data_IF_821292146171
#
_entry.id   IF_821292146171
#
_cell.length_a   1.000
_cell.length_b   1.000
_cell.length_c   1.000
_cell.angle_alpha   90.00
_cell.angle_beta   90.00
_cell.angle_gamma   90.00
#
_symmetry.space_group_name_H-M   'P 1'
#
loop_
_entity.id
_entity.type
_entity.pdbx_description
1 polymer ?
#
# COMPACT_ATOMS: atom_id res chain seq x y z
N UNK A 1 4.98 28.75 8.00
CA UNK A 1 5.77 28.10 7.28
C UNK A 1 5.16 26.53 7.07
N UNK A 2 5.32 25.73 8.50
CA UNK A 2 4.92 24.53 8.99
C UNK A 2 3.23 24.33 8.12
N UNK A 3 2.75 25.06 8.17
CA UNK A 3 0.84 24.39 8.16
C UNK A 3 0.90 24.98 6.67
N UNK A 4 1.65 26.06 5.86
CA UNK A 4 1.58 26.20 4.49
C UNK A 4 2.55 24.99 3.91
N UNK A 5 3.53 24.42 4.15
CA UNK A 5 4.46 23.15 3.84
C UNK A 5 3.32 22.26 3.27
N UNK A 6 2.11 21.87 4.43
CA UNK A 6 1.34 20.48 4.58
C UNK A 6 -0.40 20.99 3.59
N UNK A 7 -0.54 22.06 3.09
CA UNK A 7 -1.32 22.58 1.95
C UNK A 7 -0.72 22.20 1.40
N UNK A 8 0.35 22.23 0.47
CA UNK A 8 0.72 21.60 -1.18
C UNK A 8 1.26 20.53 -1.22
N UNK A 9 0.84 19.21 -0.42
CA UNK A 9 1.30 17.98 -0.70
C UNK A 9 -0.02 17.22 -1.32
N UNK A 10 0.60 17.53 -2.92
CA UNK A 10 -0.82 16.05 -3.30
C UNK A 10 -1.15 15.04 -3.17
N UNK A 11 -2.02 14.55 -3.06
CA UNK A 11 -3.13 13.07 -2.91
C UNK A 11 -1.23 12.24 -2.92
N UNK A 12 -0.91 11.24 -2.09
CA UNK A 12 -0.26 10.22 -2.56
C UNK A 12 -0.57 9.42 -4.10
N UNK A 13 -1.98 9.24 -4.01
CA UNK A 13 -2.14 8.68 -5.37
C UNK A 13 -2.12 9.65 -6.49
N UNK A 14 -2.31 10.54 -6.25
CA UNK A 14 -2.02 11.87 -7.67
C UNK A 14 -0.19 12.01 -7.78
N UNK A 15 0.45 11.87 -6.95
CA UNK A 15 1.76 11.93 -7.13
C UNK A 15 2.32 10.73 -7.66
N UNK A 16 1.68 9.12 -7.35
CA UNK A 16 2.25 8.14 -8.14
C UNK A 16 1.36 8.01 -9.46
N UNK A 17 0.84 8.42 -9.67
CA UNK A 17 -0.14 9.03 -11.15
C UNK A 17 0.79 9.67 -12.14
N UNK A 18 1.40 10.85 -11.27
CA UNK A 18 2.16 11.24 -12.12
C UNK A 18 3.85 10.55 -12.20
N UNK A 19 4.18 10.02 -11.24
CA UNK A 19 5.33 9.52 -10.83
C UNK A 19 5.18 8.22 -12.24
N UNK A 20 4.01 7.56 -12.49
CA UNK A 20 3.70 6.58 -13.55
C UNK A 20 3.28 7.15 -14.86
N UNK A 21 4.09 8.43 -15.03
CA UNK A 21 3.84 9.31 -16.73
C UNK A 21 4.32 8.01 -17.61
N UNK A 22 3.42 8.01 -18.77
CA UNK A 22 3.93 6.98 -20.11
C UNK A 22 3.53 5.32 -19.65
N UNK A 23 2.81 4.87 -18.17
CA UNK A 23 1.89 3.92 -18.14
C UNK A 23 0.84 3.58 -17.68
N UNK A 24 -0.01 5.32 -17.86
CA UNK A 24 -1.53 5.14 -17.42
C UNK A 24 -2.56 4.51 -18.94
N UNK A 25 -1.98 4.72 -19.85
CA UNK A 25 -2.83 3.41 -20.93
C UNK A 25 -2.97 1.82 -20.70
N UNK A 26 -1.41 1.66 -20.19
CA UNK A 26 -1.75 0.07 -19.34
C UNK A 26 -2.88 0.33 -18.45
N UNK A 27 -2.69 1.00 -17.13
CA UNK A 27 -3.94 0.92 -16.37
C UNK A 27 -5.42 1.10 -16.76
N UNK A 28 -5.12 2.04 -17.43
CA UNK A 28 -6.68 2.35 -18.05
C UNK A 28 -6.97 0.87 -19.22
N UNK A 29 -6.04 0.05 -19.30
CA UNK A 29 -6.69 -0.73 -20.33
C UNK A 29 -7.11 -2.02 -18.94
N UNK A 30 -6.54 -2.08 -18.12
CA UNK A 30 -6.78 -2.94 -16.98
C UNK A 30 -7.82 -2.83 -16.72
N UNK A 31 -8.38 -1.51 -16.10
CA UNK A 31 -9.59 -1.03 -15.55
C UNK A 31 -10.35 -1.98 -17.16
N UNK A 32 -11.22 -1.13 -17.83
CA UNK A 32 -11.45 -1.24 -19.36
C UNK A 32 -11.77 -3.19 -19.10
N UNK A 33 -10.74 -3.95 -19.01
CA UNK A 33 -11.18 -5.42 -18.84
C UNK A 33 -11.63 -5.75 -17.52
N UNK A 34 -11.33 -5.14 -16.60
CA UNK A 34 -11.88 -5.71 -15.25
C UNK A 34 -13.14 -5.02 -15.30
N UNK A 35 -13.74 -4.26 -16.08
CA UNK A 35 -15.03 -3.71 -16.18
C UNK A 35 -15.85 -4.24 -17.05
N UNK A 36 -15.30 -5.13 -18.26
CA UNK A 36 -15.68 -6.00 -18.73
C UNK A 36 -16.33 -7.38 -18.13
N UNK A 37 -14.89 -8.12 -17.51
CA UNK A 37 -14.97 -9.09 -16.82
C UNK A 37 -15.80 -9.12 -16.10
N UNK A 38 -16.80 -7.72 -15.17
CA UNK A 38 -17.34 -7.60 -14.29
C UNK A 38 -18.83 -8.31 -14.78
N UNK A 39 -18.79 -7.50 -15.90
CA UNK A 39 -20.32 -7.68 -16.49
C UNK A 39 -20.91 -9.21 -17.07
N UNK A 40 -19.74 -9.87 -17.29
CA UNK A 40 -20.11 -10.87 -17.59
C UNK A 40 -19.81 -12.35 -16.32
N UNK A 41 -19.38 -12.06 -15.48
CA UNK A 41 -19.57 -12.20 -14.08
C UNK A 41 -20.57 -11.88 -13.29
N UNK A 42 -21.57 -11.40 -13.88
CA UNK A 42 -23.17 -11.84 -13.29
C UNK A 42 -23.55 -12.62 -14.03
N UNK A 43 -23.52 -13.14 -15.12
CA UNK A 43 -23.85 -14.11 -15.99
C UNK A 43 -24.37 -15.57 -15.73
N UNK A 44 -23.29 -15.72 -14.44
CA UNK A 44 -23.40 -17.21 -14.07
C UNK A 44 -24.74 -16.97 -12.40
N UNK A 45 -24.59 -15.79 -11.70
CA UNK A 45 -25.71 -15.66 -10.76
C UNK A 45 -27.00 -15.87 -11.53
N UNK A 46 -27.55 -15.01 -12.67
CA UNK A 46 -28.68 -14.79 -13.74
C UNK A 46 -28.82 -16.09 -14.30
N UNK A 47 -28.05 -16.91 -14.27
CA UNK A 47 -28.34 -18.31 -15.11
C UNK A 47 -28.98 -19.42 -13.75
N UNK A 48 -28.06 -19.74 -12.37
CA UNK A 48 -28.30 -19.79 -11.42
C UNK A 48 -30.06 -19.36 -11.16
N UNK A 49 -30.14 -18.33 -11.09
CA UNK A 49 -31.78 -17.57 -10.86
C UNK A 49 -32.80 -18.40 -11.99
N UNK A 50 -32.52 -18.15 -13.54
CA UNK A 50 -33.33 -19.06 -14.45
C UNK A 50 -33.00 -20.79 -14.31
N UNK A 51 -32.25 -21.39 -14.55
CA UNK A 51 -32.17 -22.86 -13.39
C UNK A 51 -33.24 -22.70 -12.84
N UNK A 52 -33.58 -22.13 -11.62
CA UNK A 52 -33.97 -22.76 -10.36
C UNK A 52 -35.50 -22.46 -10.57
N UNK A 53 -35.90 -21.04 -11.51
CA UNK A 53 -37.18 -20.90 -12.26
C UNK A 53 -37.67 -21.52 -13.05
N UNK A 54 -36.73 -22.31 -13.52
CA UNK A 54 -37.40 -23.43 -14.82
C UNK A 54 -37.59 -24.94 -13.82
N UNK A 55 -37.07 -24.60 -12.95
CA UNK A 55 -37.28 -26.06 -11.80
C UNK A 55 -38.36 -25.77 -11.17
N UNK A 56 -38.90 -25.02 -10.86
CA UNK A 56 -40.18 -24.51 -9.93
C UNK A 56 -41.92 -24.58 -11.15
N UNK A 57 -40.92 -23.79 -12.16
CA UNK A 57 -42.28 -23.90 -12.97
C UNK A 57 -42.26 -25.19 -13.54
N UNK A 58 -41.70 -26.11 -13.24
CA UNK A 58 -41.88 -27.54 -14.00
C UNK A 58 -41.53 -27.80 -15.72
N UNK A 59 -40.37 -26.86 -15.66
CA UNK A 59 -39.80 -27.75 -16.84
C UNK A 59 -38.95 -28.71 -17.18
N UNK A 60 -38.91 -29.02 -18.54
CA UNK A 60 -38.90 -30.49 -18.07
C UNK A 60 -37.79 -30.41 -19.78
N UNK A 61 -37.38 -29.47 -20.48
CA UNK A 61 -36.80 -29.64 -21.45
C UNK A 61 -34.97 -29.19 -21.01
N UNK A 62 -34.77 -30.45 -21.18
CA UNK A 62 -33.12 -30.70 -21.11
C UNK A 62 -32.55 -29.45 -21.60
N UNK A 63 -32.38 -28.82 -22.68
CA UNK A 63 -32.16 -28.12 -24.00
C UNK A 63 -32.29 -26.81 -22.90
N UNK A 64 -33.13 -26.71 -22.30
CA UNK A 64 -33.54 -25.20 -21.33
C UNK A 64 -31.98 -25.12 -20.41
N UNK A 65 -31.86 -26.15 -19.75
CA UNK A 65 -31.03 -26.38 -18.85
C UNK A 65 -29.50 -26.14 -19.33
N UNK A 66 -29.46 -27.42 -20.19
CA UNK A 66 -28.29 -27.02 -21.03
C UNK A 66 -27.61 -25.59 -21.43
N UNK A 67 -28.93 -25.01 -22.20
CA UNK A 67 -28.46 -23.39 -22.47
C UNK A 67 -28.25 -22.85 -21.31
N UNK A 68 -28.91 -22.55 -20.04
CA UNK A 68 -28.58 -21.49 -19.23
C UNK A 68 -26.95 -22.65 -18.36
N UNK A 69 -27.03 -23.63 -17.94
CA UNK A 69 -25.42 -24.27 -17.73
C UNK A 69 -24.47 -23.61 -18.82
N UNK A 70 -24.83 -23.33 -20.41
CA UNK A 70 -23.62 -23.12 -21.32
C UNK A 70 -23.53 -21.50 -20.78
N UNK A 71 -24.59 -20.80 -20.81
CA UNK A 71 -24.35 -19.07 -19.82
C UNK A 71 -23.42 -19.22 -19.28
N UNK A 72 -23.83 -19.75 -17.95
CA UNK A 72 -23.05 -19.68 -17.11
C UNK A 72 -21.78 -20.15 -17.11
N UNK A 73 -21.42 -21.18 -17.57
CA UNK A 73 -19.52 -21.49 -18.05
C UNK A 73 -19.05 -20.48 -18.73
N UNK A 74 -19.75 -19.56 -20.14
CA UNK A 74 -18.93 -18.94 -21.38
C UNK A 74 -18.87 -17.81 -20.09
N UNK A 75 -20.20 -17.16 -19.23
CA UNK A 75 -19.53 -16.06 -18.64
C UNK A 75 -18.99 -16.27 -17.44
N UNK A 76 -18.27 -17.15 -17.06
CA UNK A 76 -17.74 -17.58 -15.90
C UNK A 76 -16.22 -18.02 -16.62
N UNK A 77 -16.03 -18.04 -17.83
CA UNK A 77 -14.75 -18.26 -18.79
C UNK A 77 -13.97 -16.92 -19.27
N UNK A 78 -15.06 -16.12 -19.58
CA UNK A 78 -14.88 -14.43 -20.46
C UNK A 78 -14.51 -13.69 -18.92
N UNK A 79 -15.40 -14.06 -17.69
CA UNK A 79 -14.62 -13.26 -16.49
C UNK A 79 -13.36 -13.28 -16.24
N UNK A 80 -13.20 -14.76 -16.17
CA UNK A 80 -11.47 -15.36 -15.63
C UNK A 80 -10.54 -14.63 -16.62
N UNK A 81 -10.81 -15.36 -18.30
CA UNK A 81 -9.36 -14.44 -18.78
C UNK A 81 -9.61 -13.27 -19.01
N UNK A 82 -10.75 -12.25 -18.91
CA UNK A 82 -10.73 -11.00 -18.68
C UNK A 82 -10.31 -10.10 -17.52
N UNK A 83 -10.30 -10.96 -16.45
CA UNK A 83 -9.87 -10.76 -15.17
C UNK A 83 -8.50 -11.11 -14.98
N UNK A 84 -7.45 -11.92 -15.87
CA UNK A 84 -6.43 -12.39 -15.90
C UNK A 84 -5.58 -11.38 -16.74
N UNK A 85 -6.42 -10.70 -18.20
CA UNK A 85 -6.01 -9.85 -18.79
C UNK A 85 -5.31 -8.93 -18.00
N UNK A 86 -6.16 -8.31 -16.95
CA UNK A 86 -6.50 -6.79 -16.75
C UNK A 86 -5.54 -6.88 -15.56
N UNK A 87 -4.75 -8.33 -14.82
CA UNK A 87 -4.07 -8.52 -13.76
C UNK A 87 -2.38 -8.27 -14.54
N UNK A 88 -2.80 -9.39 -15.43
CA UNK A 88 -1.68 -8.80 -16.78
C UNK A 88 -0.53 -7.48 -17.16
N UNK A 89 -1.93 -6.63 -17.14
CA UNK A 89 -1.86 -5.42 -17.55
C UNK A 89 -1.23 -4.49 -16.78
N UNK A 90 -2.14 -5.04 -15.64
CA UNK A 90 -1.73 -3.80 -14.40
C UNK A 90 -0.42 -4.19 -13.74
N UNK A 91 0.10 -5.44 -13.63
CA UNK A 91 1.30 -5.52 -13.43
C UNK A 91 2.47 -5.15 -14.10
N UNK A 92 2.15 -5.65 -15.63
CA UNK A 92 3.05 -4.80 -16.62
C UNK A 92 3.44 -3.19 -15.89
N UNK A 93 2.61 -2.52 -15.79
CA UNK A 93 2.34 -1.34 -15.99
C UNK A 93 3.10 -0.93 -14.56
N UNK A 94 2.33 -1.34 -13.38
CA UNK A 94 3.48 -1.43 -12.04
C UNK A 94 4.86 -1.72 -11.89
N UNK A 95 5.49 -2.77 -12.38
CA UNK A 95 6.78 -3.20 -13.01
C UNK A 95 7.26 -2.03 -13.32
N UNK A 96 6.94 -1.24 -14.69
CA UNK A 96 7.35 0.10 -15.00
C UNK A 96 7.39 1.29 -14.16
N UNK A 97 6.32 1.14 -13.55
CA UNK A 97 5.91 2.58 -12.56
C UNK A 97 7.42 2.49 -11.59
N UNK A 98 7.45 1.09 -10.92
CA UNK A 98 8.83 0.91 -9.67
C UNK A 98 9.69 1.31 -10.36
N UNK A 99 10.14 1.16 -11.73
CA UNK A 99 11.45 0.56 -12.67
C UNK A 99 11.58 2.61 -12.99
N UNK A 100 10.99 2.82 -12.86
CA UNK A 100 10.69 4.38 -13.22
C UNK A 100 10.87 5.52 -12.00
N UNK A 101 10.31 4.67 -10.68
CA UNK A 101 10.80 5.58 -9.49
C UNK A 101 12.01 5.06 -9.06
N UNK A 102 13.10 4.25 -9.54
CA UNK A 102 14.52 3.91 -9.09
C UNK A 102 14.96 4.46 -9.76
N UNK A 103 14.91 4.51 -11.30
CA UNK A 103 15.80 5.58 -11.90
C UNK A 103 15.51 6.96 -11.64
N UNK A 104 14.42 7.44 -11.18
CA UNK A 104 14.48 9.08 -10.71
C UNK A 104 14.98 9.03 -9.96
N UNK A 105 14.59 8.43 -8.80
CA UNK A 105 15.94 8.49 -7.27
C UNK A 105 17.64 8.34 -7.74
N UNK A 106 17.56 7.13 -8.43
CA UNK A 106 19.32 7.32 -8.51
C UNK A 106 20.04 8.15 -9.33
N UNK A 107 19.06 9.11 -10.55
CA UNK A 107 19.64 10.11 -11.19
C UNK A 107 19.44 11.35 -9.96
N UNK A 108 18.47 11.44 -8.99
CA UNK A 108 18.53 12.37 -8.21
C UNK A 108 19.93 12.11 -7.11
N UNK A 109 20.28 11.00 -6.59
CA UNK A 109 21.25 10.53 -5.60
C UNK A 109 22.19 11.80 -5.87
N UNK A 110 23.02 11.56 -7.00
CA UNK A 110 24.24 12.60 -7.23
C UNK A 110 24.25 14.21 -7.24
N UNK A 111 22.97 14.17 -7.74
CA UNK A 111 22.43 16.09 -7.57
C UNK A 111 22.66 16.35 -6.16
N UNK A 112 22.44 15.46 -4.96
CA UNK A 112 21.85 15.95 -3.72
C UNK A 112 23.71 16.69 -2.61
N UNK A 113 23.38 17.35 -1.95
CA UNK A 113 24.48 17.70 -1.36
C UNK A 113 24.96 16.56 -0.47
N UNK A 114 26.42 16.28 -0.49
CA UNK A 114 27.35 15.19 0.26
C UNK A 114 26.64 15.28 1.41
N UNK A 115 26.46 15.86 2.34
CA UNK A 115 26.18 16.34 3.58
C UNK A 115 25.16 15.24 3.98
N UNK A 116 24.14 15.52 2.71
CA UNK A 116 22.59 14.80 3.40
C UNK A 116 22.60 13.68 2.94
N UNK A 117 23.67 12.89 2.08
CA UNK A 117 23.61 11.51 1.31
C UNK A 117 24.37 10.91 2.84
N UNK A 118 25.57 12.04 3.06
CA UNK A 118 25.97 10.95 4.40
C UNK A 118 25.26 11.21 5.76
N UNK A 119 24.35 11.63 5.90
CA UNK A 119 23.31 11.34 7.04
C UNK A 119 22.54 10.89 7.02
N UNK A 120 22.35 10.11 5.73
CA UNK A 120 21.60 8.78 5.71
C UNK A 120 22.61 7.77 5.49
N UNK A 121 21.65 6.87 6.49
CA UNK A 121 22.96 5.61 6.35
C UNK A 121 22.60 4.88 4.87
N UNK A 122 23.72 4.00 4.49
CA UNK A 122 23.62 3.19 3.55
C UNK A 122 22.00 2.43 3.32
N UNK A 123 21.84 1.64 4.34
CA UNK A 123 21.10 0.67 4.68
C UNK A 123 20.08 1.45 4.98
N UNK A 124 19.56 2.67 5.18
CA UNK A 124 17.98 3.44 5.51
C UNK A 124 18.08 3.45 3.62
N UNK A 125 18.83 3.97 2.87
CA UNK A 125 18.65 4.43 1.70
C UNK A 125 18.73 3.12 0.48
N UNK A 126 19.02 1.38 1.05
CA UNK A 126 18.72 0.17 0.55
C UNK A 126 17.19 0.08 0.52
N UNK A 127 16.86 0.61 2.30
CA UNK A 127 15.77 0.06 2.71
C UNK A 127 14.39 0.63 1.72
N UNK A 128 14.80 2.13 1.57
CA UNK A 128 13.72 3.23 0.57
C UNK A 128 13.64 2.63 -0.93
N UNK A 129 14.40 2.10 -1.75
CA UNK A 129 14.77 2.42 -3.03
C UNK A 129 14.61 0.89 -3.17
N UNK A 130 15.07 -0.45 -2.74
CA UNK A 130 14.77 -1.40 -2.42
C UNK A 130 13.72 -2.19 -2.49
N UNK A 131 13.36 -2.02 -1.00
CA UNK A 131 12.73 -2.83 -0.47
C UNK A 131 11.17 -1.96 -0.36
N UNK A 132 11.08 -0.66 0.06
CA UNK A 132 10.00 -0.28 0.13
C UNK A 132 9.30 -0.10 -1.34
N UNK A 133 10.23 0.32 -2.02
CA UNK A 133 9.76 0.16 -3.55
C UNK A 133 8.89 -1.07 -4.05
N UNK A 134 9.98 -2.08 -3.78
CA UNK A 134 9.45 -3.42 -3.87
C UNK A 134 7.75 -3.71 -3.53
N UNK A 135 7.76 -3.45 -1.65
CA UNK A 135 6.69 -4.01 -1.44
C UNK A 135 5.34 -3.03 -2.07
N UNK A 136 5.77 -1.93 -2.87
CA UNK A 136 4.38 -1.49 -3.53
C UNK A 136 3.97 -2.51 -4.64
N UNK A 137 4.46 -3.20 -5.38
CA UNK A 137 4.14 -3.79 -6.38
C UNK A 137 3.33 -4.96 -6.15
N UNK A 138 2.56 -5.25 -4.84
CA UNK A 138 1.22 -6.29 -5.13
C UNK A 138 0.09 -4.99 -4.95
N UNK A 139 0.29 -4.18 -4.09
CA UNK A 139 -0.61 -3.20 -3.84
C UNK A 139 -1.26 -2.68 -5.00
N UNK A 140 -0.31 -2.03 -5.79
CA UNK A 140 -0.62 -1.73 -7.22
C UNK A 140 -0.79 -2.55 -8.10
N UNK A 141 -0.31 -3.45 -8.44
CA UNK A 141 -0.75 -4.25 -9.59
C UNK A 141 -2.61 -4.98 -9.35
N UNK A 142 -2.53 -4.95 -7.81
CA UNK A 142 -4.00 -5.74 -7.89
C UNK A 142 -4.80 -4.22 -7.46
N UNK A 143 -4.38 -3.22 -6.84
CA UNK A 143 -5.26 -1.97 -6.40
C UNK A 143 -7.00 -1.55 -7.44
N UNK A 144 -6.33 -1.31 -8.97
CA UNK A 144 -7.17 -0.80 -10.00
C UNK A 144 -7.98 -1.73 -10.38
N UNK A 145 -7.41 -2.92 -10.93
CA UNK A 145 -8.78 -4.34 -11.49
C UNK A 145 -9.44 -4.54 -10.47
N UNK A 146 -8.78 -4.86 -8.93
CA UNK A 146 -9.59 -5.70 -8.00
C UNK A 146 -10.76 -4.69 -7.52
N UNK A 147 -10.03 -3.49 -7.16
CA UNK A 147 -11.06 -2.11 -6.24
C UNK A 147 -12.32 -1.90 -7.21
N UNK A 148 -11.93 -2.07 -8.98
CA UNK A 148 -13.30 -1.56 -9.87
C UNK A 148 -13.69 -3.10 -9.85
N UNK A 149 -13.44 -4.14 -9.96
CA UNK A 149 -14.38 -5.95 -9.89
C UNK A 149 -15.05 -5.36 -8.49
N UNK A 150 -14.13 -5.19 -7.23
CA UNK A 150 -15.39 -5.60 -5.69
C UNK A 150 -16.14 -4.23 -5.77
N UNK A 151 -16.30 -3.45 -6.49
CA UNK A 151 -17.20 -2.15 -6.12
C UNK A 151 -18.02 -1.78 -7.26
N UNK A 152 -17.74 -2.26 -8.29
CA UNK A 152 -18.44 -2.17 -9.47
C UNK A 152 -19.48 -3.60 -9.69
N UNK A 153 -19.45 -5.05 -9.45
CA UNK A 153 -19.71 -5.81 -9.12
C UNK A 153 -20.95 -5.23 -8.47
N UNK A 154 -20.82 -5.30 -7.50
CA UNK A 154 -21.83 -4.86 -6.32
C UNK A 154 -23.23 -4.12 -6.47
N UNK A 155 -22.31 -2.69 -7.31
CA UNK A 155 -23.13 -1.62 -7.68
C UNK A 155 -24.05 -2.12 -9.18
N UNK A 156 -23.65 -2.95 -9.88
CA UNK A 156 -24.60 -3.48 -10.98
C UNK A 156 -25.50 -4.41 -10.02
N UNK A 157 -25.12 -5.28 -9.11
CA UNK A 157 -26.19 -6.08 -8.81
C UNK A 157 -27.39 -4.97 -7.87
N UNK A 158 -26.72 -4.27 -7.33
CA UNK A 158 -27.79 -3.67 -6.22
C UNK A 158 -28.52 -2.75 -7.45
N UNK A 159 -28.25 -2.03 -8.04
CA UNK A 159 -28.80 -1.24 -9.57
C UNK A 159 -30.16 -2.05 -10.21
N UNK A 160 -29.78 -3.35 -10.28
CA UNK A 160 -30.48 -4.31 -11.27
C UNK A 160 -31.36 -4.82 -10.05
N UNK A 161 -31.10 -4.62 -8.64
CA UNK A 161 -32.04 -5.12 -7.69
C UNK A 161 -33.16 -4.31 -7.18
N UNK A 162 -32.79 -3.30 -7.25
CA UNK A 162 -33.45 -1.57 -7.44
C UNK A 162 -34.91 -1.50 -8.38
N UNK A 163 -34.09 -2.52 -9.68
CA UNK A 163 -35.09 -2.10 -11.02
C UNK A 163 -35.86 -3.26 -10.63
N UNK A 164 -35.76 -4.51 -9.87
CA UNK A 164 -36.97 -5.90 -9.80
C UNK A 164 -37.85 -5.32 -8.84
N UNK A 165 -37.51 -5.04 -7.34
CA UNK A 165 -37.93 -5.00 -6.02
C UNK A 165 -36.89 -4.05 -5.17
N UNK A 166 -37.38 -2.33 -5.33
CA UNK A 166 -36.82 -1.60 -3.91
C UNK A 166 -36.79 -1.83 -2.76
N UNK A 167 -37.67 -3.16 -2.14
CA UNK A 167 -38.03 -3.23 -1.08
C UNK A 167 -36.83 -4.71 -0.26
N UNK A 168 -37.09 -5.65 -1.76
CA UNK A 168 -35.70 -6.39 -2.14
C UNK A 168 -34.56 -5.97 -2.00
N UNK A 169 -34.22 -4.92 -2.29
CA UNK A 169 -32.80 -4.35 -2.69
C UNK A 169 -32.21 -3.65 -1.69
N UNK A 170 -33.52 -2.90 -0.32
CA UNK A 170 -33.48 -2.61 0.94
C UNK A 170 -32.54 -3.70 1.74
N UNK A 171 -33.27 -4.85 1.45
CA UNK A 171 -33.48 -5.75 2.48
C UNK A 171 -31.99 -6.63 2.59
N UNK A 172 -31.29 -6.92 1.05
CA UNK A 172 -30.35 -7.06 0.96
C UNK A 172 -28.93 -6.70 1.39
N UNK A 173 -29.33 -5.45 1.83
CA UNK A 173 -28.64 -4.17 2.45
C UNK A 173 -28.22 -4.13 3.83
N UNK A 174 -29.45 -4.91 4.48
CA UNK A 174 -29.23 -4.59 6.41
C UNK A 174 -28.34 -5.42 7.29
N UNK A 175 -27.49 -6.34 6.47
CA UNK A 175 -27.11 -7.25 7.13
C UNK A 175 -25.27 -6.91 6.99
N UNK A 176 -24.87 -5.63 6.34
CA UNK A 176 -23.94 -4.93 5.64
C UNK A 176 -23.50 -3.79 6.75
N UNK A 177 -24.19 -2.74 6.88
CA UNK A 177 -24.63 -2.27 8.15
C UNK A 177 -24.34 -2.45 9.64
N UNK A 178 -24.73 -4.02 9.78
CA UNK A 178 -24.65 -4.44 11.14
C UNK A 178 -23.49 -4.97 11.00
N UNK A 179 -22.82 -5.43 9.98
CA UNK A 179 -21.33 -6.38 9.87
C UNK A 179 -20.23 -4.98 10.15
N UNK A 180 -20.55 -3.82 9.48
CA UNK A 180 -19.50 -2.69 9.33
C UNK A 180 -19.83 -2.36 10.96
N UNK A 181 -20.72 -2.21 11.78
CA UNK A 181 -20.48 -1.43 12.77
C UNK A 181 -19.69 -2.54 13.47
N UNK A 182 -19.88 -3.77 13.63
CA UNK A 182 -18.66 -4.11 14.60
C UNK A 182 -17.17 -4.35 13.90
N UNK A 183 -16.62 -3.66 12.59
CA UNK A 183 -15.81 -3.33 12.50
C UNK A 183 -15.61 -2.04 13.14
N UNK A 184 -16.42 -0.87 12.52
CA UNK A 184 -16.13 0.35 13.62
C UNK A 184 -15.65 0.46 14.71
N UNK A 185 -16.03 -0.50 15.42
CA UNK A 185 -16.05 -1.06 17.16
C UNK A 185 -14.37 -1.26 16.70
N UNK A 186 -13.74 -1.73 15.78
CA UNK A 186 -12.04 -2.55 15.77
C UNK A 186 -11.64 -1.40 15.54
N UNK A 187 -12.03 0.19 14.48
CA UNK A 187 -11.23 1.06 13.92
C UNK A 187 -11.28 2.47 14.47
N UNK A 188 -12.02 2.66 15.90
CA UNK A 188 -12.28 3.65 17.14
C UNK A 188 -10.79 3.60 17.85
N UNK A 189 -10.14 2.56 17.89
CA UNK A 189 -9.00 2.29 18.94
C UNK A 189 -7.90 2.09 17.89
N UNK A 190 -7.49 1.81 16.39
CA UNK A 190 -6.73 1.32 15.97
C UNK A 190 -5.51 2.24 15.62
N UNK A 191 -5.76 3.52 15.41
CA UNK A 191 -4.70 4.20 15.86
C UNK A 191 -3.91 4.06 16.43
N UNK A 192 -4.28 4.29 18.07
CA UNK A 192 -3.79 4.29 19.14
C UNK A 192 -3.04 3.02 19.37
N UNK A 193 -3.47 1.66 19.03
CA UNK A 193 -3.13 0.62 18.85
C UNK A 193 -2.06 0.41 17.79
N UNK A 194 -2.08 1.08 16.52
CA UNK A 194 -0.76 1.12 15.77
C UNK A 194 0.34 1.70 16.14
N UNK A 195 0.24 3.13 16.76
CA UNK A 195 1.38 3.33 17.06
C UNK A 195 1.84 3.01 18.15
N UNK A 196 1.47 2.25 19.30
CA UNK A 196 2.08 1.26 20.43
C UNK A 196 2.94 -0.01 19.37
N UNK A 197 2.13 -0.12 18.60
CA UNK A 197 3.18 -1.67 17.77
C UNK A 197 3.95 -0.54 17.12
N UNK A 198 3.95 0.44 16.75
CA UNK A 198 5.40 1.27 16.41
C UNK A 198 6.16 0.89 17.08
N UNK A 199 6.09 1.93 18.31
CA UNK A 199 6.55 1.94 19.62
C UNK A 199 7.49 0.71 20.38
N UNK A 200 7.05 -0.66 20.24
CA UNK A 200 7.28 -1.68 21.11
C UNK A 200 8.15 -2.70 19.82
N UNK A 201 7.52 -2.49 18.31
CA UNK A 201 8.56 -2.86 17.19
C UNK A 201 9.83 -2.25 17.00
N UNK A 202 9.96 -0.89 17.51
CA UNK A 202 11.37 -0.40 17.53
C UNK A 202 12.02 -0.42 18.89
N UNK A 203 11.67 -0.88 19.63
CA UNK A 203 12.11 -1.04 21.36
C UNK A 203 12.79 -2.40 21.13
N UNK A 204 12.16 -3.48 20.20
CA UNK A 204 12.32 -5.04 19.72
C UNK A 204 13.49 -4.85 19.07
N UNK A 205 13.53 -3.94 17.93
CA UNK A 205 14.80 -3.87 17.12
C UNK A 205 15.73 -3.45 17.55
N UNK A 206 15.53 -2.69 18.83
CA UNK A 206 17.03 -1.64 19.36
C UNK A 206 17.44 -2.42 20.04
N UNK A 207 17.00 -3.35 20.65
CA UNK A 207 17.38 -4.33 21.49
C UNK A 207 18.10 -5.58 20.45
N UNK A 208 17.71 -5.66 19.61
CA UNK A 208 18.11 -6.72 18.42
C UNK A 208 19.59 -6.51 18.09
N UNK A 209 19.49 -4.95 17.49
CA UNK A 209 20.87 -4.10 16.98
C UNK A 209 21.83 -4.05 18.08
N UNK A 210 21.39 -4.02 19.18
CA UNK A 210 22.41 -4.01 20.80
C UNK A 210 23.10 -5.06 20.91
N UNK A 211 22.08 -6.20 20.91
CA UNK A 211 22.28 -7.69 21.48
C UNK A 211 23.98 -8.26 20.05
N UNK A 212 23.40 -7.83 18.73
CA UNK A 212 24.30 -8.58 17.58
C UNK A 212 25.24 -8.02 17.59
N UNK A 213 25.12 -6.25 17.70
CA UNK A 213 26.34 -5.52 17.50
C UNK A 213 27.50 -5.41 18.70
N UNK A 214 26.69 -5.69 20.19
CA UNK A 214 27.46 -6.25 21.25
C UNK A 214 28.07 -7.35 21.43
N UNK A 215 28.10 -8.45 20.80
CA UNK A 215 28.25 -9.88 21.03
C UNK A 215 29.76 -10.07 21.33
N UNK A 216 30.61 -9.30 20.88
CA UNK A 216 31.79 -9.64 20.95
C UNK A 216 32.68 -9.08 22.13
N UNK A 217 31.75 -8.12 22.76
CA UNK A 217 31.66 -7.54 24.16
C UNK A 217 31.04 -8.49 24.86
N UNK A 218 29.71 -8.86 24.94
CA UNK A 218 28.84 -9.79 25.65
C UNK A 218 29.95 -10.89 25.59
N UNK A 219 30.37 -11.89 24.86
CA UNK A 219 31.44 -13.17 24.61
C UNK A 219 32.71 -12.54 25.47
N UNK A 220 33.57 -11.21 25.78
CA UNK A 220 34.43 -11.04 25.98
C UNK A 220 34.65 -10.95 27.58
N UNK A 221 33.39 -10.59 27.92
CA UNK A 221 32.60 -10.04 29.76
C UNK A 221 32.22 -11.32 30.39
N UNK A 222 31.88 -12.09 29.56
CA UNK A 222 30.88 -13.21 30.13
C UNK A 222 29.75 -13.18 30.58
N UNK A 223 28.92 -12.07 29.94
CA UNK A 223 27.44 -11.58 30.12
C UNK A 223 26.27 -12.17 29.00
N UNK A 224 26.78 -13.14 28.41
CA UNK A 224 25.52 -13.58 27.58
C UNK A 224 24.45 -13.94 28.45
N UNK A 225 24.14 -14.63 29.61
CA UNK A 225 22.77 -14.38 30.33
C UNK A 225 22.43 -13.31 30.40
N UNK A 226 22.65 -12.48 31.05
CA UNK A 226 21.79 -11.43 31.21
C UNK A 226 20.97 -10.56 29.67
N UNK A 227 22.16 -9.88 28.80
CA UNK A 227 22.03 -9.84 27.30
C UNK A 227 20.86 -10.46 26.58
N UNK A 228 21.60 -11.94 27.15
CA UNK A 228 19.91 -12.45 26.73
C UNK A 228 18.82 -12.56 27.33
N UNK A 229 18.67 -12.30 28.52
CA UNK A 229 17.39 -11.99 29.11
C UNK A 229 16.91 -10.82 27.97
N UNK A 230 17.50 -9.64 28.46
CA UNK A 230 16.79 -8.13 28.00
C UNK A 230 16.39 -8.63 26.55
N UNK A 231 16.98 -8.97 25.81
CA UNK A 231 16.94 -9.05 23.91
C UNK A 231 15.88 -10.15 24.39
N UNK A 232 15.49 -11.16 24.84
CA UNK A 232 14.39 -12.41 24.90
C UNK A 232 12.78 -12.03 25.44
N UNK A 233 12.97 -10.43 26.64
CA UNK A 233 11.35 -9.84 26.88
C UNK A 233 11.41 -9.41 26.37
N UNK A 234 12.25 -8.30 25.41
CA UNK A 234 12.03 -7.04 24.45
C UNK A 234 10.63 -8.01 23.16
N UNK A 235 11.40 -9.09 22.73
CA UNK A 235 10.59 -10.27 21.96
C UNK A 235 9.14 -10.40 22.47
N UNK A 236 9.58 -11.10 23.80
CA UNK A 236 8.20 -11.69 24.30
C UNK A 236 7.46 -10.42 24.51
N UNK A 237 7.66 -9.23 25.17
CA UNK A 237 6.83 -8.12 25.03
C UNK A 237 6.53 -7.40 23.86
N UNK A 238 6.79 -7.87 22.69
CA UNK A 238 6.19 -7.60 21.09
C UNK A 238 5.56 -8.56 20.96
N UNK A 239 5.70 -9.89 21.20
CA UNK A 239 4.53 -10.66 20.74
C UNK A 239 3.50 -10.89 21.37
N UNK A 240 3.62 -10.27 23.07
CA UNK A 240 2.32 -10.29 23.80
C UNK A 240 1.81 -8.84 23.71
N UNK A 241 2.13 -8.02 23.03
CA UNK A 241 1.65 -6.92 22.87
C UNK A 241 0.70 -7.29 21.29
N UNK A 242 1.13 -8.13 20.67
CA UNK A 242 0.46 -8.17 19.00
C UNK A 242 -0.78 -9.27 19.91
N UNK A 243 -0.41 -10.24 20.79
CA UNK A 243 -1.54 -11.06 20.74
C UNK A 243 -2.51 -10.33 21.70
N UNK A 244 -2.35 -9.50 22.19
CA UNK A 244 -3.48 -8.93 22.90
C UNK A 244 -4.20 -7.76 22.48
N UNK A 245 -3.54 -7.04 21.47
CA UNK A 245 -4.24 -6.20 20.18
C UNK A 245 -5.20 -7.27 19.43
N UNK A 246 -4.53 -8.73 18.53
CA UNK A 246 -5.13 -9.38 17.98
C UNK A 246 -6.64 -10.05 18.65
N UNK A 247 -6.44 -10.58 19.88
CA UNK A 247 -7.19 -11.28 20.91
C UNK A 247 -8.46 -10.20 20.59
N UNK A 248 -8.21 -8.46 21.32
CA UNK A 248 -9.22 -8.05 21.38
C UNK A 248 -10.01 -7.35 19.74
N UNK A 249 -9.34 -7.42 18.67
CA UNK A 249 -9.95 -7.20 17.50
C UNK A 249 -11.07 -8.26 16.99
N UNK A 250 -10.45 -9.50 17.39
CA UNK A 250 -10.71 -10.66 16.97
C UNK A 250 -12.64 -11.48 17.02
N UNK A 251 -13.03 -10.96 17.79
CA UNK A 251 -14.40 -10.88 17.72
C UNK A 251 -15.52 -9.95 17.06
N UNK A 252 -14.83 -8.84 16.99
CA UNK A 252 -15.84 -7.52 16.05
C UNK A 252 -15.43 -8.30 14.58
N UNK A 253 -13.96 -8.19 14.55
CA UNK A 253 -13.94 -8.56 12.99
C UNK A 253 -14.86 -10.05 12.50
N UNK A 254 -14.46 -11.27 13.71
CA UNK A 254 -15.34 -12.44 13.20
C UNK A 254 -16.42 -12.40 13.02
N UNK A 255 -17.47 -11.30 13.98
CA UNK A 255 -19.04 -11.04 13.90
C UNK A 255 -19.11 -10.59 12.69
N UNK A 256 -18.19 -9.46 11.94
CA UNK A 256 -18.26 -8.19 10.74
C UNK A 256 -18.07 -9.71 9.79
N UNK A 257 -16.98 -10.52 9.33
CA UNK A 257 -16.82 -11.47 8.47
C UNK A 257 -18.22 -12.39 8.57
N UNK A 258 -18.78 -12.51 9.36
CA UNK A 258 -19.69 -13.59 9.88
C UNK A 258 -21.03 -12.98 9.23
N UNK A 259 -21.87 -11.38 9.59
CA UNK A 259 -22.72 -11.28 9.68
C UNK A 259 -23.22 -10.20 8.40
N UNK A 260 -21.84 -9.75 8.07
CA UNK A 260 -21.99 -8.96 6.38
C UNK A 260 -22.75 -9.83 5.03
N UNK A 261 -22.30 -11.16 5.11
CA UNK A 261 -22.36 -12.00 3.71
C UNK A 261 -23.79 -12.65 4.08
N UNK A 262 -24.43 -12.52 5.27
CA UNK A 262 -25.83 -12.99 5.70
C UNK A 262 -26.96 -12.62 5.59
N UNK A 263 -27.12 -12.13 3.77
CA UNK A 263 -28.38 -11.51 2.93
C UNK A 263 -29.29 -11.80 3.42
N UNK A 264 -29.39 -13.48 3.74
CA UNK A 264 -30.47 -14.63 3.05
C UNK A 264 -31.60 -14.11 4.38
N UNK A 265 -30.70 -13.82 5.98
CA UNK A 265 -31.53 -13.83 7.07
C UNK A 265 -32.07 -13.02 7.08
N UNK A 266 -32.68 -11.92 6.04
CA UNK A 266 -33.15 -10.77 6.05
C UNK A 266 -34.07 -11.52 4.44
N UNK A 267 -33.80 -11.46 3.75
CA UNK A 267 -34.50 -11.55 1.97
C UNK A 267 -35.49 -13.00 2.28
N UNK A 268 -34.97 -13.85 2.66
CA UNK A 268 -35.64 -14.92 3.11
C UNK A 268 -37.19 -15.05 3.66
N UNK A 269 -37.63 -14.33 4.94
CA UNK A 269 -38.63 -14.66 6.00
C UNK A 269 -39.34 -13.35 5.17
N UNK A 270 -38.75 -12.27 4.92
CA UNK A 270 -39.53 -10.98 4.61
C UNK A 270 -39.60 -10.87 2.85
N UNK A 271 -39.25 -11.65 2.53
CA UNK A 271 -39.23 -12.25 1.10
C UNK A 271 -40.82 -13.30 0.44
N UNK A 272 -40.78 -14.04 1.83
CA UNK A 272 -41.16 -15.12 1.46
C UNK A 272 -42.83 -14.87 2.22
N UNK A 273 -43.20 -13.86 2.96
CA UNK A 273 -43.89 -12.81 3.32
C UNK A 273 -44.69 -12.19 2.50
N UNK A 274 -43.82 -11.36 1.96
CA UNK A 274 -44.45 -10.46 0.64
C UNK A 274 -44.60 -11.43 -0.72
N UNK A 275 -44.39 -12.56 -0.96
CA UNK A 275 -44.91 -13.42 -1.75
C UNK A 275 -46.08 -14.43 -1.60
N UNK A 276 -46.09 -14.64 -0.60
CA UNK A 276 -47.20 -15.38 -0.04
C UNK A 276 -48.47 -14.30 -0.16
N UNK A 277 -48.29 -13.18 0.42
CA UNK A 277 -49.14 -11.81 0.49
C UNK A 277 -49.54 -11.57 -0.75
N UNK A 278 -48.95 -11.97 -1.97
CA UNK A 278 -49.57 -11.36 -3.59
C UNK A 278 -48.63 -10.53 -4.00
N UNK A 279 -47.76 -9.62 -3.37
CA UNK A 279 -47.06 -8.37 -3.59
C UNK A 279 -45.83 -8.88 -4.18
N UNK A 280 -45.47 -9.80 -4.16
CA UNK A 280 -43.85 -10.12 -4.99
C UNK A 280 -44.06 -11.36 -5.56
N UNK A 281 -43.71 -11.12 -6.95
CA UNK A 281 -43.76 -12.76 -8.18
C UNK A 281 -42.78 -13.33 -7.24
N UNK A 282 -42.55 -14.50 -7.80
CA UNK A 282 -41.97 -16.01 -7.85
C UNK A 282 -40.48 -15.84 -8.09
N UNK A 283 -40.74 -14.93 -9.71
CA UNK A 283 -39.84 -15.03 -10.15
C UNK A 283 -38.90 -13.84 -9.95
N UNK A 284 -39.26 -13.00 -9.24
CA UNK A 284 -38.77 -11.53 -8.88
C UNK A 284 -38.31 -11.77 -7.32
N UNK A 285 -38.53 -13.02 -6.41
CA UNK A 285 -38.42 -13.57 -5.30
C UNK A 285 -37.14 -14.61 -5.48
N UNK A 286 -36.98 -15.62 -6.22
CA UNK A 286 -36.05 -16.32 -6.46
C UNK A 286 -34.47 -15.69 -7.11
N UNK A 287 -34.78 -14.22 -8.08
CA UNK A 287 -33.77 -13.72 -8.55
C UNK A 287 -33.09 -12.51 -7.34
N UNK A 288 -33.62 -12.54 -6.40
CA UNK A 288 -33.44 -11.73 -5.29
C UNK A 288 -32.89 -12.32 -4.28
N UNK A 289 -33.01 -13.72 -3.73
CA UNK A 289 -31.98 -14.68 -3.78
C UNK A 289 -31.01 -15.29 -3.66
N UNK A 290 -30.64 -14.89 -5.43
CA UNK A 290 -29.50 -15.66 -5.89
C UNK A 290 -28.95 -14.22 -6.01
N UNK A 291 -29.02 -12.81 -6.56
CA UNK A 291 -28.04 -12.42 -6.87
C UNK A 291 -27.13 -11.60 -5.64
N UNK A 292 -27.95 -11.21 -4.18
CA UNK A 292 -27.34 -10.69 -3.11
C UNK A 292 -26.45 -11.48 -2.82
N UNK A 293 -25.92 -13.06 -3.02
CA UNK A 293 -25.25 -13.29 -2.84
C UNK A 293 -23.54 -13.07 -3.01
N UNK A 294 -23.76 -12.21 -4.16
CA UNK A 294 -22.39 -11.83 -5.26
C UNK A 294 -21.80 -10.27 -4.43
N UNK A 295 -22.94 -9.87 -3.32
CA UNK A 295 -22.64 -8.29 -2.68
C UNK A 295 -21.44 -8.61 -1.59
N UNK A 296 -21.97 -9.04 -0.61
CA UNK A 296 -21.29 -8.79 0.40
C UNK A 296 -19.69 -9.43 0.52
N UNK A 297 -19.14 -10.19 -0.38
CA UNK A 297 -17.82 -10.88 -0.83
C UNK A 297 -16.94 -9.70 -0.97
N UNK A 298 -17.07 -8.99 -2.55
CA UNK A 298 -16.65 -7.96 -3.30
C UNK A 298 -16.32 -7.08 -2.03
N UNK A 299 -17.14 -6.56 -1.56
CA UNK A 299 -17.52 -5.27 -0.84
C UNK A 299 -16.17 -5.24 0.76
N UNK A 300 -16.43 -6.65 1.30
CA UNK A 300 -15.19 -7.22 2.35
C UNK A 300 -13.68 -6.73 1.69
N UNK A 301 -13.65 -7.70 0.81
CA UNK A 301 -12.43 -7.38 -0.02
C UNK A 301 -12.12 -5.82 -0.24
N UNK A 302 -12.92 -5.36 -1.09
CA UNK A 302 -12.34 -3.68 -0.99
C UNK A 302 -12.13 -2.74 0.74
N UNK A 303 -12.48 -3.58 0.88
CA UNK A 303 -12.31 -3.35 2.60
C UNK A 303 -10.41 -3.15 2.70
N UNK A 304 -10.32 -4.82 2.96
CA UNK A 304 -9.00 -5.15 2.56
C UNK A 304 -7.60 -4.09 1.96
N UNK A 305 -8.33 -3.31 1.10
CA UNK A 305 -7.21 -2.62 0.47
C UNK A 305 -7.09 -0.90 0.83
N UNK A 306 -7.75 -0.83 1.82
CA UNK A 306 -7.36 0.68 2.53
C UNK A 306 -6.24 0.86 3.40
N UNK A 307 -6.00 -0.30 4.07
CA UNK A 307 -4.52 -0.25 4.78
C UNK A 307 -3.26 -0.45 3.51
N UNK A 308 -3.91 -1.15 1.83
CA UNK A 308 -2.35 -1.30 1.62
C UNK A 308 -2.42 0.20 0.63
N UNK A 309 -3.33 1.12 0.63
CA UNK A 309 -3.43 2.43 0.21
C UNK A 309 -2.28 3.14 0.91
N UNK A 310 -2.86 3.10 2.24
CA UNK A 310 -1.68 4.33 3.50
C UNK A 310 -0.58 3.89 3.52
N UNK A 311 0.30 2.34 3.27
CA UNK A 311 1.14 1.77 2.84
C UNK A 311 2.11 2.53 1.99
N UNK A 312 1.12 2.45 0.66
CA UNK A 312 1.82 3.05 -0.53
C UNK A 312 1.63 4.45 -0.11
N UNK A 313 0.66 5.12 0.25
CA UNK A 313 1.02 6.67 0.52
C UNK A 313 2.37 7.13 1.32
N UNK A 314 2.49 6.33 2.53
CA UNK A 314 3.60 6.35 3.14
C UNK A 314 5.28 6.03 2.51
N UNK A 315 5.21 5.01 1.17
CA UNK A 315 6.33 5.09 0.95
C UNK A 315 6.49 5.84 -0.42
N UNK A 316 5.34 6.57 -1.20
CA UNK A 316 5.43 7.64 -1.74
C UNK A 316 5.67 8.87 -1.52
N UNK A 317 5.62 9.23 0.24
CA UNK A 317 5.67 10.17 0.69
C UNK A 317 7.28 10.01 1.09
N UNK A 318 7.93 8.97 1.49
CA UNK A 318 9.63 8.54 1.58
C UNK A 318 10.19 8.92 0.36
N UNK A 319 9.68 8.37 -0.78
CA UNK A 319 10.24 9.18 -2.25
C UNK A 319 10.32 10.14 -2.68
N UNK A 320 9.12 10.81 -2.14
CA UNK A 320 9.41 12.07 -2.98
C UNK A 320 9.65 12.77 -1.86
N UNK A 321 9.99 12.61 -0.83
CA UNK A 321 11.18 13.22 -0.04
C UNK A 321 12.68 13.31 -0.28
N UNK A 322 12.90 12.26 -1.04
CA UNK A 322 14.35 12.14 -2.00
C UNK A 322 14.12 12.87 -2.95
N UNK A 323 13.42 12.65 -4.03
CA UNK A 323 13.03 13.86 -5.22
C UNK A 323 12.54 15.00 -4.85
N UNK A 324 12.27 15.80 -4.19
CA UNK A 324 12.18 17.05 -3.70
C UNK A 324 12.98 17.56 -2.69
N UNK A 325 13.90 16.84 -2.19
CA UNK A 325 15.38 17.02 -1.95
C UNK A 325 16.21 18.38 -2.49
N UNK A 326 17.33 18.98 -1.74
CA UNK A 326 17.80 19.88 -2.01
C UNK A 326 18.94 19.21 -2.87
N UNK A 327 18.99 20.03 -4.33
CA UNK A 327 20.08 19.70 -5.27
C UNK A 327 21.50 20.75 -4.89
N UNK A 328 22.24 20.14 -4.95
CA UNK A 328 23.42 20.69 -5.05
C UNK A 328 23.77 21.76 -6.39
N UNK A 329 23.90 23.08 -6.31
CA UNK A 329 24.39 24.02 -7.43
C UNK A 329 25.33 22.85 -8.34
N UNK A 330 25.48 23.18 -9.34
CA UNK A 330 26.36 22.60 -9.97
C UNK A 330 26.14 24.00 -11.45
N UNK A 331 27.30 24.22 -12.03
CA UNK A 331 27.48 25.06 -13.07
C UNK A 331 27.63 24.87 -14.16
N UNK A 332 26.62 25.04 -15.03
CA UNK A 332 26.53 24.52 -16.39
C UNK A 332 27.68 25.08 -17.57
N UNK A 333 28.24 25.67 -16.66
CA UNK A 333 30.05 26.06 -17.87
C UNK A 333 30.79 25.14 -17.53
N UNK A 334 31.69 24.85 -18.25
CA UNK A 334 32.91 23.82 -18.20
C UNK A 334 33.57 24.75 -17.33
N UNK A 335 34.67 24.22 -16.32
CA UNK A 335 35.33 25.83 -15.57
C UNK A 335 36.83 25.73 -16.63
N UNK A 336 37.19 26.47 -16.99
CA UNK A 336 38.64 27.25 -17.33
C UNK A 336 39.13 27.01 -16.37
N UNK A 337 39.91 26.48 -15.61
CA UNK A 337 41.25 26.29 -15.47
C UNK A 337 42.36 27.47 -15.59
N UNK A 338 42.60 28.30 -14.77
CA UNK A 338 43.82 29.65 -14.89
C UNK A 338 45.04 28.90 -14.62
N UNK A 339 44.68 28.21 -13.78
CA UNK A 339 45.96 27.47 -12.57
C UNK A 339 45.78 26.41 -12.27
N UNK A 340 46.38 25.53 -11.64
CA UNK A 340 45.73 23.67 -11.28
C UNK A 340 46.02 24.18 -9.32
N UNK A 341 46.69 25.15 -8.72
CA UNK A 341 46.66 25.65 -7.43
C UNK A 341 45.20 25.12 -6.67
N UNK A 342 45.24 24.80 -5.49
CA UNK A 342 43.69 24.72 -5.05
C UNK A 342 43.91 26.04 -3.69
N UNK A 343 43.11 27.07 -3.66
CA UNK A 343 43.46 27.42 -2.69
C UNK A 343 41.46 28.10 -2.14
N UNK A 344 42.44 27.99 -0.33
CA UNK A 344 40.95 27.71 0.20
C UNK A 344 40.84 29.88 0.67
N UNK A 345 40.53 30.16 0.55
CA UNK A 345 40.85 31.93 1.61
C UNK A 345 39.36 32.29 2.77
N UNK A 346 39.48 32.25 3.56
CA UNK A 346 39.03 32.94 4.89
C UNK A 346 37.52 31.55 4.81
N UNK A 347 37.86 30.28 4.65
CA UNK A 347 36.62 28.97 5.01
C UNK A 347 36.48 29.02 6.38
N UNK A 348 35.23 29.27 6.56
CA UNK A 348 34.59 28.63 7.85
C UNK A 348 33.11 27.51 7.28
N UNK A 349 33.35 26.49 7.80
CA UNK A 349 32.36 25.76 7.56
C UNK A 349 31.40 24.64 8.90
N UNK A 350 30.41 24.39 8.87
CA UNK A 350 29.90 23.62 9.76
C UNK A 350 28.60 22.95 9.05
N UNK A 351 28.78 21.45 9.50
CA UNK A 351 27.91 20.64 9.12
C UNK A 351 26.23 21.23 9.87
N UNK A 352 26.09 21.82 10.84
CA UNK A 352 24.96 22.16 11.10
C UNK A 352 25.31 23.43 11.95
N UNK A 353 23.86 24.68 11.75
CA UNK A 353 24.21 25.85 11.75
C UNK A 353 24.21 26.34 13.21
N UNK A 354 24.85 25.61 14.25
CA UNK A 354 25.37 25.40 16.06
C UNK A 354 26.31 25.34 15.99
N UNK A 355 27.31 24.57 15.30
CA UNK A 355 28.24 24.36 15.33
C UNK A 355 29.17 24.45 13.81
N UNK A 356 30.55 25.39 14.10
CA UNK A 356 31.36 25.33 13.17
C UNK A 356 32.40 24.33 13.40
N UNK A 357 33.17 23.92 12.30
CA UNK A 357 34.34 22.99 12.25
C UNK A 357 35.24 23.44 11.68
N UNK A 358 35.57 24.20 10.87
CA UNK A 358 36.46 24.94 10.29
C UNK A 358 36.04 26.29 10.53
N UNK A 359 37.11 27.25 11.22
CA UNK A 359 36.66 28.48 11.26
C UNK A 359 38.06 29.65 10.76
N UNK A 360 37.97 30.04 9.62
CA UNK A 360 38.32 31.08 9.22
C UNK A 360 39.76 30.78 8.24
N UNK A 361 39.53 29.63 7.90
CA UNK A 361 40.91 28.52 7.34
C UNK A 361 41.03 29.18 5.89
N UNK A 362 42.71 29.21 6.01
CA UNK A 362 43.28 29.86 4.23
C UNK A 362 44.32 29.45 4.24
N UNK A 363 44.46 28.69 2.99
CA UNK A 363 46.15 27.38 2.67
C UNK A 363 45.43 27.65 1.39
N UNK A 364 46.94 27.29 0.58
CA UNK A 364 47.23 27.16 -0.60
C UNK A 364 47.80 25.58 -0.89
N UNK A 365 47.43 24.89 -1.81
CA UNK A 365 48.04 23.63 -2.34
C UNK A 365 48.21 23.68 -3.46
N UNK A 366 49.77 24.03 -3.77
CA UNK A 366 50.56 23.93 -4.90
C UNK A 366 49.92 22.81 -6.00
N UNK A 367 50.00 22.88 -7.36
CA UNK A 367 49.81 22.37 -8.60
C UNK A 367 50.78 21.00 -8.75
N UNK A 368 50.72 19.95 -8.93
CA UNK A 368 51.99 18.57 -8.83
C UNK A 368 52.50 18.53 -7.65
N UNK A 369 52.21 18.62 -6.28
CA UNK A 369 52.55 18.24 -4.96
C UNK A 369 51.45 17.49 -4.53
N UNK A 370 52.17 16.61 -3.41
CA UNK A 370 51.35 15.68 -2.62
C UNK A 370 51.25 16.69 -0.79
N UNK A 371 50.44 17.12 -0.54
CA UNK A 371 49.78 18.06 0.24
C UNK A 371 49.22 16.82 1.22
N UNK A 372 49.76 16.73 2.94
CA UNK A 372 49.31 15.68 4.04
C UNK A 372 48.78 16.44 4.90
N UNK A 373 47.50 16.71 5.31
CA UNK A 373 46.37 17.12 6.37
C UNK A 373 47.26 16.51 7.64
N UNK A 374 48.17 17.15 8.31
CA UNK A 374 47.87 16.47 9.86
C UNK A 374 47.27 17.19 11.33
N UNK A 375 47.68 16.62 11.96
CA UNK A 375 46.39 16.89 13.27
C UNK A 375 45.62 15.76 14.57
N UNK A 376 45.28 16.02 15.72
CA UNK A 376 44.49 15.57 16.53
C UNK A 376 43.13 15.13 15.50
N UNK A 377 42.29 14.04 15.99
CA UNK A 377 40.72 14.04 15.55
C UNK A 377 40.15 14.58 16.14
N UNK A 378 39.24 15.03 14.63
CA UNK A 378 38.37 16.53 15.20
C UNK A 378 39.44 17.82 14.79
N UNK A 379 40.29 18.16 14.28
CA UNK A 379 40.46 18.82 13.57
C UNK A 379 40.38 19.19 12.65
N UNK A 380 39.13 18.95 11.94
CA UNK A 380 38.64 18.92 10.37
C UNK A 380 39.10 18.88 9.13
N UNK A 381 40.64 18.05 9.26
CA UNK A 381 41.06 17.62 8.35
C UNK A 381 40.29 16.84 6.97
N UNK A 382 39.35 15.96 7.97
CA UNK A 382 38.33 15.29 6.49
C UNK A 382 37.24 16.18 6.00
N UNK A 383 37.38 17.63 6.88
CA UNK A 383 36.20 18.44 6.81
C UNK A 383 36.69 19.18 4.91
N UNK A 384 37.79 20.14 5.44
CA UNK A 384 38.73 20.37 3.99
C UNK A 384 39.03 19.45 3.08
N UNK A 385 39.39 18.28 3.17
CA UNK A 385 39.42 17.65 1.89
C UNK A 385 37.75 17.21 1.25
N UNK A 386 36.23 17.06 1.57
CA UNK A 386 35.48 17.08 1.14
C UNK A 386 34.89 18.38 0.74
N UNK A 387 35.38 19.33 1.17
CA UNK A 387 34.91 21.05 0.88
C UNK A 387 35.70 20.84 -0.57
N UNK A 388 37.07 20.37 -0.91
CA UNK A 388 37.61 20.54 -2.14
C UNK A 388 37.22 19.47 -2.99
N UNK A 389 36.91 18.33 -3.20
CA UNK A 389 35.90 17.38 -3.43
C UNK A 389 34.73 17.59 -3.97
#
# INVERSE_FOLDING_TARGET
QKEEFIMKQKSPMLRLWELGEGQQGGLKRAVLSAVVGVLFGMLPYFAAAQIILGLLKGEQSAQYYLIWCAVALVGFLLRATLYSLALSQSHKATFAILKSIREKVLEKLPKMPLGTILDTSSGQMKQIIVDQVESMERPLAHLLPEMTANVLGPVCILIYLFVLDWRMALLSLVSIPVGMAFMMAVMTNYGKQYEGSVKITQAMNSAIVEYIGGIEVIKAFNQGKQSYARFSDSVKANASYFYHWMKSCQLPISLSKAISPTTMITILPVGWLLYTGGSLPIETFITTIVLPLGIAGPLLAAMDFVDSLAKVGTIVGSVDAILNGAEQDHGETPAEFQGRDIQLSHVSFGYHADKEVLHDVSLTIPAGTMTAFVGPSGSGKSTIAKLIA
#
